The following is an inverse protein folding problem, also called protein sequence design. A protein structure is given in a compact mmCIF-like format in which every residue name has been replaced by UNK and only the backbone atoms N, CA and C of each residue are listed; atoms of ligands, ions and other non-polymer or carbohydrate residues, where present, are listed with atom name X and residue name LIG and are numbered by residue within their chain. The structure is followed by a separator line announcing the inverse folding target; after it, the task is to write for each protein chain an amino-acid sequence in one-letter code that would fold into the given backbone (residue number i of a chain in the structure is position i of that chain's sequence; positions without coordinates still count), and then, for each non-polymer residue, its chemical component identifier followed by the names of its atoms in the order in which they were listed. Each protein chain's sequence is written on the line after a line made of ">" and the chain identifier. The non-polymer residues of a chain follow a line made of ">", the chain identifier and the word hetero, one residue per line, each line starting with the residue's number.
data_IF_098957212425
#
_entry.id   IF_098957212425
#
_cell.length_a   1.000
_cell.length_b   1.000
_cell.length_c   1.000
_cell.angle_alpha   90.00
_cell.angle_beta   90.00
_cell.angle_gamma   90.00
#
_symmetry.space_group_name_H-M   'P 1'
#
loop_
_entity.id
_entity.type
_entity.pdbx_description
1 polymer ?
#
# COMPACT_ATOMS: atom_id res chain seq x y z
N UNK A 1 -13.26 -0.74 -20.09
CA UNK A 1 -11.38 -0.13 -20.32
C UNK A 1 -11.20 -0.16 -19.13
N UNK A 2 -10.25 -1.03 -19.05
CA UNK A 2 -9.38 -0.61 -17.48
C UNK A 2 -7.91 -1.44 -18.28
N UNK A 3 -7.41 -0.91 -18.48
CA UNK A 3 -5.91 -1.10 -19.01
C UNK A 3 -4.68 -1.03 -17.43
N UNK A 4 -4.96 -1.79 -16.78
CA UNK A 4 -3.96 -1.90 -15.42
C UNK A 4 -2.79 -3.13 -16.14
N UNK A 5 -1.97 -2.83 -16.73
CA UNK A 5 -0.76 -2.97 -16.49
C UNK A 5 -0.34 -4.14 -15.57
N UNK A 6 -0.49 -5.45 -15.35
CA UNK A 6 0.13 -5.82 -13.90
C UNK A 6 1.22 -6.52 -13.35
N UNK A 7 2.23 -5.83 -14.75
CA UNK A 7 3.55 -5.64 -14.99
C UNK A 7 4.17 -4.56 -14.39
N UNK A 8 3.67 -3.39 -14.48
CA UNK A 8 3.96 -2.09 -14.98
C UNK A 8 3.89 -1.56 -13.60
N UNK A 9 3.33 -1.96 -12.85
CA UNK A 9 3.40 -0.73 -10.86
C UNK A 9 4.13 -1.66 -9.89
N UNK A 10 5.79 -1.03 -9.55
CA UNK A 10 6.42 -2.05 -8.77
C UNK A 10 5.61 -1.91 -7.45
N UNK A 11 4.53 -2.12 -6.84
CA UNK A 11 3.80 -2.11 -5.80
C UNK A 11 4.35 -2.47 -4.56
N UNK A 12 5.77 -3.62 -4.79
CA UNK A 12 6.12 -3.52 -3.53
C UNK A 12 6.85 -2.73 -3.01
N UNK A 13 7.82 -1.62 -3.77
CA UNK A 13 8.55 -0.50 -3.53
C UNK A 13 7.74 0.87 -3.06
N UNK A 14 6.64 0.86 -3.79
CA UNK A 14 5.57 1.77 -3.30
C UNK A 14 5.24 1.31 -2.22
N UNK A 15 4.24 0.31 -1.60
CA UNK A 15 4.54 0.00 -0.57
C UNK A 15 5.45 -0.05 1.11
N UNK A 16 6.67 -0.06 0.49
CA UNK A 16 7.77 0.22 1.31
C UNK A 16 8.17 1.69 1.62
N UNK A 17 8.06 2.51 0.33
CA UNK A 17 8.30 3.87 0.70
C UNK A 17 6.96 4.55 1.59
N UNK A 18 5.58 3.88 1.38
CA UNK A 18 4.51 4.87 1.85
C UNK A 18 4.55 4.16 3.34
N UNK A 19 5.16 3.08 3.87
CA UNK A 19 5.46 2.64 4.96
C UNK A 19 6.63 3.24 5.74
N UNK A 20 7.79 3.80 4.79
CA UNK A 20 8.67 4.22 5.49
C UNK A 20 8.51 5.76 5.81
N UNK A 21 7.14 6.85 5.20
CA UNK A 21 6.83 7.82 5.10
C UNK A 21 5.73 7.96 6.28
N UNK A 22 4.92 7.01 6.72
CA UNK A 22 4.14 6.79 8.12
C UNK A 22 5.28 6.32 9.11
N UNK A 23 6.40 5.99 8.89
CA UNK A 23 7.59 6.00 10.51
C UNK A 23 7.41 6.91 10.46
N UNK A 24 7.85 7.89 9.44
CA UNK A 24 8.75 9.04 9.62
C UNK A 24 7.65 10.33 10.57
N UNK A 25 6.44 9.70 9.58
CA UNK A 25 5.46 11.40 10.51
C UNK A 25 4.86 10.31 11.79
N UNK A 26 4.92 9.43 12.02
CA UNK A 26 4.44 8.89 13.58
C UNK A 26 5.63 9.55 14.32
N UNK A 27 6.98 9.01 13.97
CA UNK A 27 8.37 9.59 14.63
C UNK A 27 8.30 11.39 14.83
N UNK A 28 7.63 12.13 14.12
CA UNK A 28 7.39 13.60 13.97
C UNK A 28 6.36 13.79 14.93
N UNK A 29 5.45 13.13 15.18
CA UNK A 29 4.31 13.36 15.60
C UNK A 29 4.68 12.97 17.27
N UNK A 30 5.08 12.19 17.39
CA UNK A 30 5.44 12.16 18.47
C UNK A 30 6.79 12.54 19.31
N UNK A 31 7.87 13.39 18.58
CA UNK A 31 8.49 14.21 18.81
C UNK A 31 7.68 15.63 19.44
N UNK A 32 6.41 16.39 18.57
CA UNK A 32 5.98 17.49 18.28
C UNK A 32 5.06 17.14 19.70
N UNK A 33 4.96 16.28 20.19
CA UNK A 33 3.98 15.60 21.26
C UNK A 33 4.77 15.78 22.63
N UNK A 34 5.62 15.24 22.18
CA UNK A 34 7.04 15.12 23.76
C UNK A 34 7.51 16.07 23.97
N UNK A 35 7.98 17.22 22.94
CA UNK A 35 8.51 19.32 23.15
C UNK A 35 7.21 19.50 23.87
N UNK A 36 6.21 19.50 23.62
CA UNK A 36 5.00 20.02 23.94
C UNK A 36 4.21 19.72 25.58
N UNK A 37 4.60 18.35 25.63
CA UNK A 37 4.52 18.02 27.12
C UNK A 37 5.55 18.13 27.99
N UNK A 38 5.06 19.26 29.32
CA UNK A 38 5.77 19.74 30.22
C UNK A 38 6.35 18.22 30.95
N UNK A 39 7.65 18.75 31.92
CA UNK A 39 8.27 17.85 32.73
C UNK A 39 7.45 17.04 33.35
N UNK A 40 6.53 17.70 34.28
CA UNK A 40 5.84 17.02 35.21
C UNK A 40 4.64 15.88 34.55
N UNK A 41 4.20 16.56 33.70
CA UNK A 41 2.84 15.53 32.47
C UNK A 41 4.18 14.35 31.87
N UNK A 42 5.26 14.45 31.81
CA UNK A 42 6.00 13.45 31.04
C UNK A 42 6.77 12.75 32.57
N UNK A 43 6.43 13.20 33.48
CA UNK A 43 6.84 12.24 34.98
C UNK A 43 5.55 11.55 35.39
N UNK A 44 4.52 12.14 35.16
CA UNK A 44 3.37 11.69 35.00
C UNK A 44 2.84 10.55 34.66
N UNK A 45 3.24 10.18 33.43
CA UNK A 45 3.45 9.44 32.27
C UNK A 45 4.51 8.13 32.52
N UNK A 46 5.19 8.59 33.17
CA UNK A 46 6.35 7.28 33.78
C UNK A 46 7.20 7.05 32.31
N UNK A 47 7.19 7.73 31.25
CA UNK A 47 7.92 7.79 29.78
C UNK A 47 9.41 8.81 29.95
N UNK A 48 10.38 8.10 30.03
CA UNK A 48 11.44 8.15 29.12
C UNK A 48 11.77 8.71 27.96
N UNK A 49 10.92 8.19 26.83
CA UNK A 49 10.94 8.05 25.72
C UNK A 49 9.86 8.47 24.98
N UNK A 50 9.49 9.25 23.93
CA UNK A 50 8.35 9.70 23.59
C UNK A 50 7.57 8.20 22.85
N UNK A 51 6.15 8.62 23.82
CA UNK A 51 5.16 7.77 23.55
C UNK A 51 4.32 7.59 22.09
N UNK A 52 3.79 6.87 21.61
CA UNK A 52 3.02 6.51 20.47
C UNK A 52 2.19 7.06 20.29
N UNK A 53 1.74 8.45 20.01
CA UNK A 53 0.99 9.56 20.09
C UNK A 53 -0.80 8.76 19.66
N UNK A 54 -0.88 8.03 18.61
CA UNK A 54 -2.09 6.84 18.25
C UNK A 54 -2.52 6.00 19.69
N UNK A 55 -1.53 5.61 20.14
CA UNK A 55 -1.77 4.65 21.28
C UNK A 55 -2.45 5.02 22.26
N UNK A 56 -1.61 6.00 22.59
CA UNK A 56 -2.30 7.10 24.21
C UNK A 56 -2.99 8.45 23.72
N UNK A 57 -4.05 8.67 22.57
CA UNK A 57 -4.26 9.41 22.51
C UNK A 57 -5.21 10.67 23.59
N UNK A 58 -5.87 9.75 24.37
CA UNK A 58 -6.54 10.18 25.17
C UNK A 58 -5.78 10.46 26.46
N UNK A 59 -4.60 10.49 27.08
CA UNK A 59 -3.62 10.37 27.91
C UNK A 59 -3.16 11.50 27.56
N UNK A 60 -2.37 11.54 25.99
CA UNK A 60 -1.71 12.65 25.37
C UNK A 60 -2.56 13.76 25.53
N UNK A 61 -3.92 13.99 25.23
CA UNK A 61 -4.99 15.14 24.96
C UNK A 61 -5.37 15.61 26.22
N UNK A 62 -5.53 14.86 27.44
CA UNK A 62 -6.05 15.22 28.54
C UNK A 62 -4.14 16.42 29.53
N UNK A 63 -3.44 15.66 28.81
CA UNK A 63 -2.03 16.34 29.03
C UNK A 63 -1.80 17.57 28.76
N UNK A 64 -2.29 17.85 26.96
CA UNK A 64 -1.88 18.91 26.28
C UNK A 64 -3.36 20.15 26.44
N UNK A 65 -4.86 19.47 27.54
CA UNK A 65 -5.40 20.10 27.55
C UNK A 65 -5.09 20.90 28.71
N UNK A 66 -4.78 20.37 29.75
CA UNK A 66 -4.23 20.91 30.96
C UNK A 66 -3.14 22.15 30.16
N UNK A 67 -2.21 22.01 29.53
CA UNK A 67 -1.25 22.83 29.18
C UNK A 67 -1.75 23.94 27.97
N UNK A 68 -3.40 24.18 27.78
CA UNK A 68 -4.06 24.81 27.33
C UNK A 68 -3.53 25.06 25.82
N UNK A 69 -3.20 23.68 25.42
CA UNK A 69 -2.81 23.31 23.94
C UNK A 69 -1.49 24.46 23.37
N UNK A 70 -0.31 23.88 23.72
CA UNK A 70 0.98 24.64 23.05
C UNK A 70 1.21 24.12 21.66
N UNK A 71 0.76 23.40 21.10
CA UNK A 71 0.80 23.27 20.05
C UNK A 71 -0.78 23.57 18.48
N UNK A 72 -0.27 23.77 17.46
CA UNK A 72 -1.68 23.54 16.58
C UNK A 72 -2.15 22.59 16.42
N UNK A 73 -3.61 22.59 17.09
CA UNK A 73 -4.66 21.32 16.94
C UNK A 73 -4.85 20.80 15.15
N UNK A 74 -4.32 22.01 14.53
CA UNK A 74 -4.61 21.82 12.74
C UNK A 74 -3.09 21.34 12.42
N UNK A 75 -2.40 21.40 12.89
CA UNK A 75 -0.95 20.46 12.42
C UNK A 75 -0.72 19.10 13.08
N UNK A 76 -1.26 18.63 14.20
CA UNK A 76 -1.74 17.47 14.79
C UNK A 76 -2.88 16.48 13.20
N UNK A 77 -3.55 17.45 13.58
CA UNK A 77 -4.84 16.86 12.38
C UNK A 77 -4.37 16.47 11.76
N UNK A 78 -3.52 17.69 10.36
CA UNK A 78 -3.23 16.70 9.29
C UNK A 78 -1.87 15.61 9.45
N UNK A 79 -1.23 15.82 10.38
CA UNK A 79 -0.48 14.69 10.43
C UNK A 79 -0.88 13.34 10.74
N UNK A 80 -1.86 13.14 11.83
CA UNK A 80 -3.11 12.08 11.68
C UNK A 80 -3.55 11.81 10.65
N UNK A 81 -4.10 12.32 9.75
CA UNK A 81 -4.73 12.38 8.22
C UNK A 81 -4.14 11.78 7.67
N UNK A 82 -2.68 12.47 7.51
CA UNK A 82 -1.78 11.91 6.53
C UNK A 82 -1.21 10.51 6.55
N UNK A 83 -1.12 10.16 8.09
CA UNK A 83 -0.94 8.87 8.27
C UNK A 83 -1.99 7.71 8.28
N UNK A 84 -3.08 8.49 8.63
CA UNK A 84 -4.09 7.17 7.67
C UNK A 84 -4.38 7.36 6.69
N UNK A 85 -4.31 8.26 5.42
CA UNK A 85 -4.14 8.22 4.61
C UNK A 85 -2.91 7.04 3.88
N UNK A 86 -1.89 7.14 4.55
CA UNK A 86 -1.04 6.00 4.28
C UNK A 86 -1.16 5.30 4.13
N UNK A 87 -1.43 4.16 5.69
CA UNK A 87 -2.28 2.86 5.78
C UNK A 87 -3.44 2.82 4.86
N UNK A 88 -4.26 3.75 4.23
CA UNK A 88 -5.01 3.10 3.32
C UNK A 88 -4.69 2.91 1.87
N UNK A 89 -3.44 3.81 1.45
CA UNK A 89 -2.54 3.25 0.49
C UNK A 89 -2.09 2.22 0.55
N UNK A 90 -1.86 1.72 1.37
CA UNK A 90 -0.67 0.50 1.67
C UNK A 90 -2.20 -0.66 1.34
N UNK A 91 -3.10 -0.10 1.99
CA UNK A 91 -4.34 -1.41 2.20
C UNK A 91 -4.85 -1.45 0.46
N UNK A 92 -4.92 -0.48 -0.02
CA UNK A 92 -4.87 -0.47 -1.77
C UNK A 92 -4.24 -1.07 -2.21
N UNK A 93 -3.12 -1.18 -2.04
CA UNK A 93 -1.66 -1.31 -2.83
C UNK A 93 -1.98 -2.87 -2.42
N UNK A 94 -2.44 -3.39 -1.79
CA UNK A 94 -2.08 -5.09 -1.54
C UNK A 94 -3.11 -5.44 -2.19
N UNK A 95 -5.06 -5.08 -1.88
CA UNK A 95 -5.56 -4.78 -2.64
C UNK A 95 -5.49 -5.60 -4.20
N UNK A 96 -5.04 -4.16 -4.48
CA UNK A 96 -4.61 -4.10 -6.24
C UNK A 96 -4.16 -5.25 -6.31
N UNK A 97 -3.04 -5.84 -5.61
CA UNK A 97 -1.83 -6.82 -5.59
C UNK A 97 -2.29 -8.61 -6.03
N UNK A 98 -3.31 -8.83 -4.86
CA UNK A 98 -4.25 -9.34 -4.77
C UNK A 98 -5.16 -9.93 -5.79
N UNK A 99 -5.52 -8.96 -6.02
CA UNK A 99 -6.38 -8.76 -7.86
C UNK A 99 -6.17 -9.28 -9.15
N UNK A 100 -4.45 -8.63 -9.14
CA UNK A 100 -3.35 -9.08 -10.34
C UNK A 100 -2.85 -10.43 -9.82
N UNK A 101 -3.23 -10.92 -8.49
CA UNK A 101 -2.96 -12.43 -8.47
C UNK A 101 -3.82 -13.40 -9.06
N UNK A 102 -4.51 -13.22 -8.69
CA UNK A 102 -5.97 -13.87 -8.75
C UNK A 102 -6.65 -14.09 -10.47
N UNK A 103 -5.99 -12.74 -10.89
CA UNK A 103 -6.33 -12.48 -12.54
C UNK A 103 -5.21 -13.43 -13.07
N UNK A 104 -4.10 -13.51 -12.95
CA UNK A 104 -3.02 -14.65 -13.56
C UNK A 104 -2.98 -15.96 -13.12
N UNK A 105 -3.98 -16.49 -11.83
CA UNK A 105 -3.87 -17.89 -11.39
C UNK A 105 -5.52 -18.40 -12.45
N UNK A 106 -6.53 -17.49 -12.87
CA UNK A 106 -7.34 -17.29 -13.89
C UNK A 106 -6.76 -17.61 -15.07
N UNK A 107 -5.77 -17.08 -15.99
CA UNK A 107 -5.51 -16.79 -16.86
C UNK A 107 -4.59 -18.06 -17.42
N UNK A 108 -3.59 -18.43 -16.30
CA UNK A 108 -2.68 -19.73 -15.94
C UNK A 108 -3.59 -21.06 -16.11
N UNK A 109 -4.39 -21.26 -14.94
CA UNK A 109 -5.84 -22.13 -15.36
C UNK A 109 -6.58 -22.55 -16.70
N UNK A 110 -6.89 -21.37 -17.51
CA UNK A 110 -7.39 -20.88 -18.79
C UNK A 110 -6.87 -21.66 -19.87
N UNK A 111 -5.18 -21.12 -19.87
CA UNK A 111 -4.44 -21.65 -20.74
C UNK A 111 -4.08 -22.97 -20.26
N UNK A 112 -4.14 -23.37 -19.40
CA UNK A 112 -3.49 -25.13 -18.68
C UNK A 112 -4.82 -26.28 -19.18
N UNK A 113 -6.25 -25.23 -19.50
CA UNK A 113 -7.06 -26.09 -20.20
C UNK A 113 -7.28 -26.05 -21.51
N UNK A 114 -6.83 -24.95 -22.10
CA UNK A 114 -6.49 -24.85 -23.53
C UNK A 114 -6.01 -25.88 -23.80
N UNK A 115 -4.35 -25.80 -23.23
CA UNK A 115 -3.61 -26.97 -23.72
C UNK A 115 -3.77 -28.35 -23.71
N UNK A 116 -5.08 -28.37 -22.41
CA UNK A 116 -5.21 -29.69 -22.37
C UNK A 116 -6.58 -30.02 -23.69
N UNK A 117 -7.19 -29.17 -24.17
CA UNK A 117 -8.34 -29.32 -25.13
C UNK A 117 -8.02 -29.16 -26.51
N UNK A 118 -6.84 -29.73 -26.62
CA UNK A 118 -6.10 -28.93 -28.32
C UNK A 118 -5.34 -29.53 -28.73
N UNK A 119 -5.73 -31.35 -28.98
CA UNK A 119 -5.22 -32.08 -29.58
C UNK A 119 -5.91 -32.67 -30.77
N UNK A 120 -6.10 -32.41 -31.82
CA UNK A 120 -6.55 -33.67 -32.62
C UNK A 120 -4.85 -33.34 -33.30
N UNK A 121 -4.49 -34.87 -33.38
CA UNK A 121 -3.42 -34.71 -33.84
C UNK A 121 -3.74 -36.14 -35.67
N UNK A 122 -4.05 -35.12 -36.57
CA UNK A 122 -4.10 -35.75 -37.52
C UNK A 122 -3.86 -34.90 -38.82
N UNK A 123 -2.43 -34.98 -39.56
CA UNK A 123 -2.13 -34.62 -40.58
C UNK A 123 -2.89 -34.42 -41.56
N UNK A 124 -3.05 -33.07 -42.07
CA UNK A 124 -3.60 -32.72 -43.38
C UNK A 124 -2.36 -32.25 -44.25
N UNK A 125 -2.06 -32.64 -45.10
CA UNK A 125 -0.69 -32.91 -46.57
C UNK A 125 -0.86 -31.85 -47.26
N UNK A 126 0.30 -30.78 -46.74
CA UNK A 126 1.05 -29.68 -47.54
C UNK A 126 1.32 -30.44 -49.20
N UNK A 127 -0.38 -30.15 -50.26
CA UNK A 127 0.12 -29.77 -50.90
C UNK A 127 0.50 -28.37 -52.00
N UNK A 128 1.95 -28.37 -52.58
CA UNK A 128 1.91 -27.51 -52.97
C UNK A 128 1.29 -27.23 -53.91
N UNK A 129 0.20 -26.12 -54.49
CA UNK A 129 0.12 -25.09 -55.04
C UNK A 129 1.32 -24.58 -55.87
N UNK A 130 1.59 -24.82 -56.80
CA UNK A 130 2.44 -23.93 -58.01
C UNK A 130 1.85 -23.04 -58.66
N UNK A 131 1.64 -21.73 -58.47
CA UNK A 131 1.32 -20.86 -59.56
C UNK A 131 2.59 -20.01 -60.95
N UNK A 132 2.85 -20.71 -61.67
CA UNK A 132 2.90 -19.66 -62.98
C UNK A 132 3.52 -20.71 -63.85
N UNK A 133 2.85 -20.73 -64.83
CA UNK A 133 3.04 -21.64 -66.42
C UNK A 133 1.57 -20.97 -66.59
N UNK A 134 1.96 -19.76 -67.85
CA UNK A 134 0.60 -19.50 -68.97
C UNK A 134 0.82 -17.84 -69.13
N UNK A 135 1.61 -17.29 -69.57
CA UNK A 135 1.47 -16.47 -70.99
C UNK A 135 2.61 -16.67 -71.75
#
# INVERSE_FOLDING_TARGET
>A
MTLINPQGVKLNIYKQKVEQAIKSYEKRLNKIVWQALSQEEKKKLGANKPMRYLENKAALNKALERLNWPISLKELSVLENEILAGKMYVQQAMELQEAAKKENHVSRALEEQQKIQGTPTKKSKSKKLDPLKGQ
#
